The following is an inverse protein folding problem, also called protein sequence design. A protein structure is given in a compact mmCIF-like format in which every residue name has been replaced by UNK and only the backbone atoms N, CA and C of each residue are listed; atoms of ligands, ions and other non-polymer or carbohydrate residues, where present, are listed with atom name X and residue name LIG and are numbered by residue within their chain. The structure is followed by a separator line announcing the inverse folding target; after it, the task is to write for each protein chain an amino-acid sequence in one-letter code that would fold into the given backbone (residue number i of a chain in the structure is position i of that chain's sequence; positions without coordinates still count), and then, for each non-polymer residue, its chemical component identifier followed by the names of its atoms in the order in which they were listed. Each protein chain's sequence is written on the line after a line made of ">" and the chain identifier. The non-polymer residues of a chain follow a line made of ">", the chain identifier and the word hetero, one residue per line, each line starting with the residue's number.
data_IF_628647609271
#
_entry.id   IF_628647609271
#
_cell.length_a   1.000
_cell.length_b   1.000
_cell.length_c   1.000
_cell.angle_alpha   90.00
_cell.angle_beta   90.00
_cell.angle_gamma   90.00
#
_symmetry.space_group_name_H-M   'P 1'
#
loop_
_entity.id
_entity.type
_entity.pdbx_description
1 polymer ?
#
# COMPACT_ATOMS: atom_id res chain seq x y z
N UNK A 1 20.24 -10.54 7.10
CA UNK A 1 18.95 -9.85 7.13
C UNK A 1 18.76 -8.60 7.09
N UNK A 2 18.08 -8.08 6.41
CA UNK A 2 17.29 -6.93 5.63
C UNK A 2 16.21 -5.94 6.81
N UNK A 3 16.83 -4.79 7.25
CA UNK A 3 16.65 -4.35 8.17
C UNK A 3 15.27 -3.66 7.27
N UNK A 4 14.44 -4.68 7.86
CA UNK A 4 12.88 -4.03 7.24
C UNK A 4 12.58 -3.13 8.25
N UNK A 5 13.10 -1.53 8.43
CA UNK A 5 12.51 -0.41 9.40
C UNK A 5 11.37 0.04 8.99
N UNK A 6 10.79 0.71 10.41
CA UNK A 6 8.89 0.76 10.24
C UNK A 6 9.14 1.98 9.25
N UNK A 7 9.47 1.95 8.17
CA UNK A 7 9.14 2.23 6.87
C UNK A 7 7.57 2.32 6.12
N UNK A 8 6.81 3.11 6.06
CA UNK A 8 5.29 3.08 5.86
C UNK A 8 5.04 4.09 4.43
N UNK A 9 4.63 3.35 3.30
CA UNK A 9 4.40 4.43 2.56
C UNK A 9 2.92 4.53 2.13
N UNK A 10 2.85 5.55 1.78
CA UNK A 10 1.57 6.35 1.73
C UNK A 10 0.95 6.04 0.26
N UNK A 11 -0.02 5.76 0.07
CA UNK A 11 -0.49 5.36 -1.34
C UNK A 11 -2.17 5.46 -1.06
N UNK A 12 -2.86 5.83 -2.78
CA UNK A 12 -4.31 6.10 -2.86
C UNK A 12 -4.73 4.72 -3.25
N UNK A 13 -5.67 3.92 -2.51
CA UNK A 13 -6.56 2.73 -3.18
C UNK A 13 -7.82 2.65 -3.18
N UNK A 14 -7.93 1.77 -3.56
CA UNK A 14 -10.01 1.72 -3.98
C UNK A 14 -10.04 0.71 -3.23
N UNK A 15 -10.65 0.70 -1.69
CA UNK A 15 -11.56 -0.86 -0.89
C UNK A 15 -12.46 -1.52 -1.94
N UNK A 16 -11.94 -2.28 -2.58
CA UNK A 16 -13.17 -3.46 -3.08
C UNK A 16 -13.74 -4.43 -1.74
N UNK A 17 -12.93 -4.32 -0.89
CA UNK A 17 -13.42 -5.23 -0.18
C UNK A 17 -13.34 -4.99 1.31
N UNK A 18 -13.87 -5.46 2.37
CA UNK A 18 -13.24 -5.06 3.52
C UNK A 18 -14.07 -6.52 4.59
N UNK A 19 -12.92 -7.05 4.58
CA UNK A 19 -13.27 -8.42 5.95
C UNK A 19 -12.28 -7.89 7.13
N UNK A 20 -12.92 -8.31 8.19
CA UNK A 20 -12.78 -8.87 9.47
C UNK A 20 -10.71 -7.92 9.82
N UNK A 21 -10.27 -9.07 9.12
CA UNK A 21 -8.73 -8.64 9.36
C UNK A 21 -7.38 -8.99 8.40
N UNK A 22 -8.64 -8.42 6.73
CA UNK A 22 -8.21 -8.15 5.57
C UNK A 22 -8.79 -7.14 4.60
N UNK A 23 -8.26 -6.17 4.21
CA UNK A 23 -9.01 -5.36 3.19
C UNK A 23 -8.38 -5.87 1.71
N UNK A 24 -9.33 -5.79 1.21
CA UNK A 24 -9.05 -6.18 -0.64
C UNK A 24 -9.10 -4.44 -1.69
N UNK A 25 -7.49 -4.23 -1.66
CA UNK A 25 -7.48 -2.89 -2.03
C UNK A 25 -7.04 -2.76 -3.73
N UNK A 26 -7.62 -1.94 -4.53
CA UNK A 26 -7.37 -2.21 -5.70
C UNK A 26 -6.38 -0.68 -5.88
N UNK A 27 -5.25 -0.92 -6.29
CA UNK A 27 -4.34 0.20 -6.96
C UNK A 27 -4.59 0.63 -8.01
N UNK A 28 -5.28 1.74 -8.61
CA UNK A 28 -5.69 2.20 -9.83
C UNK A 28 -4.02 2.78 -10.93
N UNK A 29 -3.20 3.55 -9.69
CA UNK A 29 -1.79 3.62 -9.87
C UNK A 29 -0.71 2.95 -10.59
N UNK A 30 -0.98 1.70 -9.84
CA UNK A 30 -0.46 0.18 -10.34
C UNK A 30 -1.07 -0.95 -11.36
N UNK A 31 -1.73 -0.12 -12.27
CA UNK A 31 -2.01 -1.09 -13.22
C UNK A 31 -3.43 -1.88 -12.34
N UNK A 32 -4.26 -1.37 -11.72
CA UNK A 32 -5.58 -1.79 -11.31
C UNK A 32 -5.15 -3.39 -10.71
N UNK A 33 -3.82 -3.02 -9.78
CA UNK A 33 -3.69 -4.64 -8.97
C UNK A 33 -4.14 -4.45 -8.02
N UNK A 34 -4.62 -5.90 -7.74
CA UNK A 34 -5.73 -5.84 -6.07
C UNK A 34 -4.68 -6.52 -5.62
N UNK A 35 -4.76 -6.12 -4.21
CA UNK A 35 -3.78 -7.52 -3.16
C UNK A 35 -4.77 -7.07 -1.51
N UNK A 36 -4.69 -8.12 -1.31
CA UNK A 36 -5.45 -8.34 -0.20
C UNK A 36 -4.45 -7.91 1.05
N UNK A 37 -4.80 -6.60 1.97
CA UNK A 37 -3.68 -6.38 2.71
C UNK A 37 -4.01 -6.59 4.08
N UNK A 38 -3.46 -7.58 5.21
CA UNK A 38 -3.98 -7.19 6.42
C UNK A 38 -4.15 -5.71 7.18
N UNK A 39 -5.47 -6.05 7.81
CA UNK A 39 -5.70 -4.51 9.19
C UNK A 39 -4.39 -4.44 10.07
N UNK A 40 -3.58 -4.84 10.37
CA UNK A 40 -2.20 -4.69 10.94
C UNK A 40 -1.10 -4.56 10.58
N UNK A 41 -1.56 -4.57 8.60
CA UNK A 41 -0.28 -3.68 8.05
C UNK A 41 -0.24 -2.23 7.91
N UNK A 42 -1.76 -1.85 7.80
CA UNK A 42 -2.59 -0.46 7.46
C UNK A 42 -2.42 0.05 8.47
N UNK A 43 -2.01 1.47 8.51
CA UNK A 43 -1.48 2.25 9.97
C UNK A 43 -2.49 3.81 9.64
N UNK A 44 -3.12 3.89 8.76
CA UNK A 44 -4.44 4.92 8.42
C UNK A 44 -5.40 4.45 9.19
N UNK A 45 -6.10 5.43 9.35
CA UNK A 45 -7.67 5.60 9.53
C UNK A 45 -8.59 5.30 8.33
N UNK A 46 -8.39 3.96 7.63
CA UNK A 46 -8.82 3.48 6.52
C UNK A 46 -10.82 3.97 6.91
N UNK A 47 -11.53 4.78 6.06
CA UNK A 47 -12.92 4.53 6.64
C UNK A 47 -13.79 3.23 5.50
N UNK A 48 -14.22 2.60 6.13
CA UNK A 48 -14.97 1.25 5.70
C UNK A 48 -15.66 1.19 4.38
N UNK A 49 -15.40 2.64 3.30
CA UNK A 49 -16.35 3.01 2.51
C UNK A 49 -15.57 2.37 1.28
N UNK A 50 -16.71 1.02 0.71
CA UNK A 50 -16.35 0.23 -0.24
C UNK A 50 -16.07 0.95 -1.05
N UNK A 51 -15.47 1.27 -2.41
CA UNK A 51 -15.37 1.48 -3.68
C UNK A 51 -14.94 3.12 -3.76
N UNK A 52 -14.47 4.00 -2.76
CA UNK A 52 -14.10 5.05 -2.67
C UNK A 52 -12.43 5.12 -2.41
N UNK A 53 -11.90 5.77 -3.54
CA UNK A 53 -10.37 6.03 -3.40
C UNK A 53 -10.42 6.63 -2.33
N UNK A 54 -9.01 5.92 -1.36
CA UNK A 54 -8.67 6.60 0.01
C UNK A 54 -7.19 6.63 0.53
N UNK A 55 -6.79 7.48 0.67
CA UNK A 55 -4.99 7.25 0.98
C UNK A 55 -5.09 6.65 2.27
N UNK A 56 -4.42 5.24 2.25
CA UNK A 56 -4.17 4.24 3.30
C UNK A 56 -2.03 4.56 3.01
N UNK A 57 -1.43 4.16 4.62
CA UNK A 57 -0.36 4.24 4.86
C UNK A 57 -0.15 2.98 5.13
N UNK A 58 0.62 2.10 4.58
CA UNK A 58 0.75 0.63 4.41
C UNK A 58 2.57 0.56 4.64
N UNK A 59 2.76 -0.63 5.19
CA UNK A 59 4.07 -1.46 5.20
C UNK A 59 4.80 -1.49 3.76
N UNK A 60 5.73 -0.73 3.97
CA UNK A 60 7.08 -0.63 2.57
C UNK A 60 7.15 -2.26 2.22
N UNK A 61 7.70 -2.62 2.95
CA UNK A 61 8.03 -4.19 2.80
C UNK A 61 6.92 -4.81 1.95
N UNK A 62 5.89 -4.88 2.72
CA UNK A 62 4.46 -5.54 1.87
C UNK A 62 4.54 -5.12 0.35
N UNK A 63 4.45 -3.86 0.45
CA UNK A 63 4.10 -3.46 -0.84
C UNK A 63 5.30 -3.47 -2.33
N UNK A 64 6.66 -3.87 -1.64
CA UNK A 64 7.74 -4.21 -2.42
C UNK A 64 7.06 -5.83 -2.41
N UNK A 65 6.94 -6.25 -1.76
CA UNK A 65 6.83 -8.17 -1.71
C UNK A 65 5.90 -8.03 -3.11
N UNK A 66 4.55 -7.01 -3.06
CA UNK A 66 3.13 -7.30 -3.63
C UNK A 66 3.57 -6.24 -5.26
N UNK A 67 4.85 -6.10 -5.58
CA UNK A 67 5.40 -5.02 -6.57
C UNK A 67 4.34 -4.27 -6.47
N UNK A 68 4.02 -3.70 -5.69
CA UNK A 68 2.84 -2.08 -6.08
C UNK A 68 3.98 -1.16 -6.09
N UNK A 69 5.25 -1.12 -5.44
CA UNK A 69 6.08 0.03 -5.14
C UNK A 69 7.17 -0.49 -5.92
N UNK A 70 8.10 -0.12 -6.34
CA UNK A 70 9.38 -0.57 -6.52
C UNK A 70 10.55 -1.39 -5.69
N UNK A 71 11.29 -2.47 -5.97
CA UNK A 71 11.65 -2.99 -5.21
C UNK A 71 13.20 -1.89 -4.32
N UNK A 72 13.64 -1.59 -5.16
CA UNK A 72 14.50 -0.63 -5.05
C UNK A 72 14.31 0.81 -5.26
N UNK A 73 14.16 1.70 -4.25
CA UNK A 73 14.07 3.52 -4.21
C UNK A 73 15.58 4.09 -4.87
N UNK A 74 15.25 3.43 -6.87
CA UNK A 74 16.37 4.52 -7.49
C UNK A 74 15.98 5.79 -6.77
N UNK A 75 16.97 6.21 -5.66
CA UNK A 75 17.09 7.77 -5.48
C UNK A 75 17.77 7.67 -7.06
N UNK A 76 16.62 8.36 -7.91
CA UNK A 76 16.99 9.70 -8.96
C UNK A 76 17.44 11.25 -8.23
N UNK A 77 18.77 10.96 -6.96
CA UNK A 77 18.68 13.04 -7.10
C UNK A 77 18.14 13.56 -8.40
N UNK A 78 16.95 14.01 -8.68
CA UNK A 78 17.17 15.61 -9.19
C UNK A 78 18.38 16.54 -9.49
N UNK A 79 19.27 16.36 -9.80
CA UNK A 79 20.63 17.09 -10.59
C UNK A 79 19.68 17.80 -11.33
N UNK A 80 19.45 19.30 -10.82
CA UNK A 80 19.44 20.45 -11.90
C UNK A 80 20.40 20.23 -12.86
#
# INVERSE_FOLDING_TARGET
>A
MIPYGNRRTRLSGIIKDFHQNHAKIEFPSCNHKQISVPRNFIHSDIKNIVGKKQDMEIETWFLRKNRIIPLNETYKPEFR
#
